data_IF_550787574118
#
_entry.id   IF_550787574118
#
_cell.length_a   1.000
_cell.length_b   1.000
_cell.length_c   1.000
_cell.angle_alpha   90.00
_cell.angle_beta   90.00
_cell.angle_gamma   90.00
#
_symmetry.space_group_name_H-M   'P 1'
#
loop_
_entity.id
_entity.type
_entity.pdbx_description
1 polymer ?
#
# COMPACT_ATOMS: atom_id res chain seq x y z
N UNK A 1 12.04 13.81 -6.34
CA UNK A 1 10.43 13.33 -5.40
C UNK A 1 11.27 12.41 -3.97
N UNK A 2 10.37 12.38 -3.33
CA UNK A 2 10.69 11.72 -2.04
C UNK A 2 9.92 10.30 -1.68
N UNK A 3 10.11 9.30 -2.03
CA UNK A 3 9.18 7.66 -1.41
C UNK A 3 9.18 7.43 0.18
N UNK A 4 8.64 7.24 1.04
CA UNK A 4 8.69 6.55 2.25
C UNK A 4 7.82 5.25 1.65
N UNK A 5 8.71 4.09 2.77
CA UNK A 5 8.51 2.87 2.45
C UNK A 5 8.58 2.26 1.12
N UNK A 6 9.95 2.67 0.76
CA UNK A 6 10.40 2.15 -0.72
C UNK A 6 10.78 1.13 -1.35
N UNK A 7 11.03 0.49 0.09
CA UNK A 7 11.35 -1.08 0.52
C UNK A 7 10.62 -1.99 0.14
N UNK A 8 9.25 -1.69 0.22
CA UNK A 8 7.99 -2.17 0.81
C UNK A 8 7.53 -2.59 -1.36
N UNK A 9 6.19 -3.50 -0.85
CA UNK A 9 5.78 -4.35 -2.14
C UNK A 9 5.36 -2.77 -3.32
N UNK A 10 4.36 -1.84 -2.35
CA UNK A 10 4.23 -0.85 -3.60
C UNK A 10 5.33 0.42 -3.86
N UNK A 11 6.04 0.19 -2.59
CA UNK A 11 7.16 1.70 -2.69
C UNK A 11 8.06 1.59 -3.53
N UNK A 12 8.29 0.13 -4.13
CA UNK A 12 9.73 -0.14 -4.66
C UNK A 12 9.00 -0.19 -6.05
N UNK A 13 7.81 -0.37 -6.39
CA UNK A 13 7.19 -0.59 -8.06
C UNK A 13 7.05 1.21 -8.48
N UNK A 14 6.74 2.27 -7.34
CA UNK A 14 6.75 3.36 -7.56
C UNK A 14 7.86 3.95 -7.68
N UNK A 15 8.98 3.87 -6.86
CA UNK A 15 10.22 4.25 -7.18
C UNK A 15 10.66 3.71 -8.31
N UNK A 16 11.16 2.50 -8.93
CA UNK A 16 11.08 2.13 -9.83
C UNK A 16 10.44 3.21 -11.18
N UNK A 17 9.04 3.17 -11.19
CA UNK A 17 8.66 3.93 -11.97
C UNK A 17 8.85 5.73 -12.19
N UNK A 18 9.34 6.00 -11.19
CA UNK A 18 9.68 7.37 -10.92
C UNK A 18 11.33 7.79 -11.20
N UNK A 19 11.55 6.87 -11.35
CA UNK A 19 13.19 6.75 -11.35
C UNK A 19 13.66 6.85 -13.29
N UNK A 20 12.63 5.89 -14.01
CA UNK A 20 11.96 5.58 -15.28
C UNK A 20 11.64 6.33 -15.82
N UNK A 21 10.96 7.44 -15.57
CA UNK A 21 10.60 8.78 -16.20
C UNK A 21 11.46 9.77 -15.95
N UNK A 22 12.54 9.83 -15.06
CA UNK A 22 13.61 10.56 -15.14
C UNK A 22 13.67 11.74 -14.35
N UNK A 23 13.18 10.80 -12.96
CA UNK A 23 13.14 12.07 -11.48
C UNK A 23 14.06 11.45 -10.70
N UNK A 24 14.76 12.45 -9.66
CA UNK A 24 15.87 12.17 -8.78
C UNK A 24 14.65 11.58 -7.95
N UNK A 25 15.00 10.61 -7.07
CA UNK A 25 13.99 9.90 -6.22
C UNK A 25 14.94 9.74 -4.72
N UNK A 26 14.53 10.23 -3.45
CA UNK A 26 15.35 9.89 -1.88
C UNK A 26 14.59 8.60 -1.62
N UNK A 27 14.62 7.98 -1.67
CA UNK A 27 13.61 6.99 -0.60
C UNK A 27 14.02 6.45 0.60
N UNK A 28 13.00 6.56 1.40
CA UNK A 28 12.98 5.96 2.90
C UNK A 28 12.50 5.29 3.14
N UNK A 29 13.12 4.05 4.31
CA UNK A 29 12.10 3.28 5.01
C UNK A 29 13.29 2.47 6.01
N UNK A 30 12.32 2.20 7.11
CA UNK A 30 13.22 1.79 8.36
C UNK A 30 13.28 0.29 8.07
N UNK A 31 13.57 -0.19 7.55
CA UNK A 31 13.41 -2.01 7.43
C UNK A 31 12.87 -2.68 8.55
N UNK A 32 11.78 -2.21 9.17
CA UNK A 32 10.50 -2.31 10.17
C UNK A 32 10.97 -4.46 10.01
N UNK A 33 11.14 -5.17 11.30
CA UNK A 33 11.12 -6.83 11.23
C UNK A 33 9.10 -6.95 11.40
N UNK A 34 8.79 -6.29 10.11
CA UNK A 34 7.43 -7.29 9.85
C UNK A 34 7.57 -8.68 8.61
N UNK A 35 8.44 -8.34 7.79
CA UNK A 35 8.81 -9.43 7.40
C UNK A 35 9.71 -9.59 6.96
N UNK A 36 10.18 -10.84 6.67
CA UNK A 36 12.22 -10.79 6.33
C UNK A 36 12.86 -10.16 5.67
N UNK A 37 13.47 -9.40 6.05
CA UNK A 37 14.55 -7.82 5.46
C UNK A 37 14.74 -8.58 4.06
N UNK A 38 15.62 -9.64 3.64
CA UNK A 38 16.08 -10.86 2.08
C UNK A 38 14.61 -9.84 1.13
N UNK A 39 13.35 -9.61 1.89
CA UNK A 39 12.27 -9.52 0.71
C UNK A 39 12.80 -7.76 -0.09
N UNK A 40 12.46 -6.77 1.20
CA UNK A 40 12.93 -5.80 0.94
C UNK A 40 14.54 -5.43 0.19
N UNK A 41 15.35 -6.15 0.64
CA UNK A 41 16.31 -6.01 0.01
C UNK A 41 16.92 -6.00 -1.58
N UNK A 42 15.97 -7.49 -2.10
CA UNK A 42 15.56 -7.93 -3.31
C UNK A 42 14.41 -6.77 -3.96
N UNK A 43 13.91 -6.61 -2.98
CA UNK A 43 13.00 -5.34 -3.78
C UNK A 43 13.43 -4.14 -4.65
N UNK A 44 14.77 -3.74 -3.57
CA UNK A 44 15.61 -2.33 -3.87
C UNK A 44 16.98 -3.14 -4.57
N UNK A 45 17.10 -4.05 -5.33
CA UNK A 45 18.15 -4.49 -6.19
C UNK A 45 18.50 -3.53 -7.07
N UNK A 46 17.46 -3.53 -8.21
CA UNK A 46 17.44 -2.67 -9.07
C UNK A 46 17.85 -1.35 -8.95
N UNK A 47 17.39 -0.54 -7.88
CA UNK A 47 17.04 0.26 -7.55
C UNK A 47 18.34 1.03 -6.83
N UNK A 48 18.86 0.34 -6.60
CA UNK A 48 20.29 0.44 -5.57
C UNK A 48 21.33 0.70 -7.08
N UNK A 49 21.54 0.21 -7.88
CA UNK A 49 22.26 0.44 -8.75
C UNK A 49 21.83 1.41 -9.85
N UNK A 50 20.75 1.85 -9.67
CA UNK A 50 20.07 3.37 -10.88
C UNK A 50 20.19 4.58 -10.66
N UNK A 51 20.88 5.12 -11.55
CA UNK A 51 21.13 6.61 -11.43
C UNK A 51 19.86 7.46 -10.95
N UNK A 52 20.37 8.51 -10.16
CA UNK A 52 18.85 9.28 -9.77
C UNK A 52 17.85 8.72 -8.24
N UNK A 53 18.72 7.20 -8.06
CA UNK A 53 17.92 6.73 -6.45
C UNK A 53 18.92 6.91 -5.49
N UNK A 54 18.35 7.15 -4.62
CA UNK A 54 19.05 7.32 -2.72
C UNK A 54 18.07 6.51 -2.11
N UNK A 55 18.88 5.69 -1.32
CA UNK A 55 18.75 5.10 -0.19
C UNK A 55 18.89 6.17 0.67
N UNK A 56 17.73 6.33 1.77
CA UNK A 56 17.92 6.81 3.51
C UNK A 56 17.58 5.35 4.24
N UNK A 57 18.43 4.36 4.92
CA UNK A 57 17.70 3.59 5.64
C UNK A 57 17.11 4.12 7.23
N UNK A 58 16.33 4.47 7.40
CA UNK A 58 16.50 5.20 8.78
C UNK A 58 14.83 5.49 9.18
N UNK A 59 13.89 5.07 10.61
CA UNK A 59 12.35 5.77 10.83
C UNK A 59 12.46 7.02 10.60
N UNK A 60 10.77 7.31 10.08
CA UNK A 60 10.81 8.45 9.94
C UNK A 60 10.65 9.27 11.55
N UNK A 61 10.19 8.69 13.03
CA UNK A 61 10.42 9.38 13.70
C UNK A 61 11.83 9.43 14.73
N UNK A 62 12.62 8.83 14.20
CA UNK A 62 13.96 8.90 14.25
C UNK A 62 14.53 10.24 13.27
N UNK A 63 13.62 10.58 11.95
CA UNK A 63 14.19 12.02 11.17
C UNK A 63 13.98 12.91 11.55
N UNK A 64 12.64 12.95 12.44
CA UNK A 64 11.91 13.85 12.54
C UNK A 64 12.20 14.63 13.69
N UNK A 65 13.62 13.53 14.70
CA UNK A 65 13.98 14.31 16.29
C UNK A 65 14.57 15.72 15.12
N UNK A 66 14.20 16.95 16.15
CA UNK A 66 15.06 18.34 16.17
C UNK A 66 16.55 17.84 16.44
N UNK A 67 17.61 18.75 16.06
CA UNK A 67 18.35 19.60 16.64
C UNK A 67 18.39 20.15 17.61
N UNK A 68 19.29 20.41 18.46
CA UNK A 68 19.34 21.58 19.35
C UNK A 68 18.96 22.82 18.77
N UNK A 69 19.64 22.69 17.62
CA UNK A 69 19.30 24.46 16.34
C UNK A 69 19.28 23.92 14.99
N UNK A 70 18.41 24.20 14.06
CA UNK A 70 17.78 23.96 12.50
C UNK A 70 16.95 22.79 12.70
N UNK A 71 16.82 22.72 11.13
CA UNK A 71 15.96 22.12 10.72
C UNK A 71 16.00 20.27 11.23
N UNK A 72 15.28 19.48 11.15
CA UNK A 72 15.13 18.02 11.80
C UNK A 72 16.22 17.00 10.21
N UNK A 73 16.66 15.95 9.91
CA UNK A 73 16.92 15.70 9.47
C UNK A 73 16.09 15.00 8.19
N UNK A 74 14.73 14.92 8.53
CA UNK A 74 13.23 14.95 7.54
C UNK A 74 12.98 15.87 6.83
N UNK A 75 13.17 17.00 7.07
CA UNK A 75 13.21 18.24 6.77
C UNK A 75 14.13 18.72 5.74
N UNK A 76 15.26 18.51 6.38
CA UNK A 76 16.29 18.21 5.19
C UNK A 76 16.33 17.59 3.82
N UNK A 77 15.85 16.26 3.92
CA UNK A 77 15.43 15.30 2.89
C UNK A 77 14.58 15.74 2.14
N UNK A 78 13.43 17.04 2.82
CA UNK A 78 12.49 16.84 2.09
C UNK A 78 12.60 18.56 1.22
N UNK A 79 13.61 18.89 1.33
CA UNK A 79 14.02 19.92 0.71
C UNK A 79 14.04 20.24 -1.01
N UNK A 80 13.22 21.00 -1.07
CA UNK A 80 13.28 21.19 -2.44
C UNK A 80 12.57 19.62 -3.12
N UNK A 81 11.98 19.11 -2.55
CA UNK A 81 11.31 18.09 -2.90
C UNK A 81 9.65 18.56 -3.26
N UNK A 82 9.88 18.49 -4.82
CA UNK A 82 8.44 18.46 -5.75
C UNK A 82 7.11 17.90 -5.17
N UNK A 83 7.21 16.60 -4.48
CA UNK A 83 6.45 15.82 -4.07
C UNK A 83 7.07 14.68 -2.94
N UNK A 84 5.95 14.78 -2.27
CA UNK A 84 6.41 13.23 -1.23
C UNK A 84 5.11 12.45 -1.36
N UNK A 85 5.79 10.69 -1.76
CA UNK A 85 5.02 9.93 -1.66
C UNK A 85 4.81 9.06 -0.19
N UNK A 86 3.98 9.28 0.40
CA UNK A 86 4.21 8.88 1.50
C UNK A 86 3.15 7.16 1.63
N UNK A 87 4.00 6.13 1.76
CA UNK A 87 3.65 5.02 1.44
C UNK A 87 3.84 4.46 2.95
N UNK A 88 5.18 4.83 3.89
CA UNK A 88 5.65 3.92 4.57
C UNK A 88 4.01 4.05 5.93
N UNK A 89 3.85 2.50 6.37
CA UNK A 89 2.99 2.43 7.31
C UNK A 89 3.36 0.85 7.70
N UNK A 90 2.84 0.54 9.07
CA UNK A 90 2.68 -0.88 9.41
C UNK A 90 1.27 -1.11 8.65
N UNK A 91 1.41 -2.25 8.14
CA UNK A 91 0.18 -2.97 7.28
C UNK A 91 -0.46 -3.93 7.98
N UNK A 92 -1.80 -4.77 7.50
CA UNK A 92 -2.30 -5.96 8.05
C UNK A 92 -3.59 -5.34 9.04
N UNK A 93 -4.48 -6.01 8.20
CA UNK A 93 -5.37 -5.47 9.42
C UNK A 93 -5.56 -6.62 10.83
N UNK A 94 -5.34 -8.27 10.62
CA UNK A 94 -5.51 -9.36 11.64
C UNK A 94 -4.13 -9.01 12.59
N UNK A 95 -3.31 -8.61 12.32
CA UNK A 95 -2.09 -8.21 13.20
C UNK A 95 -2.00 -7.10 13.99
N UNK A 96 -3.15 -5.89 13.89
CA UNK A 96 -3.49 -4.72 14.15
C UNK A 96 -3.99 -4.45 15.65
N UNK A 97 -4.29 -5.74 16.29
CA UNK A 97 -5.16 -5.99 17.47
C UNK A 97 -3.91 -6.06 18.87
N UNK A 98 -4.66 -5.81 19.70
CA UNK A 98 -4.31 -6.12 20.86
C UNK A 98 -2.40 -5.17 21.03
N UNK A 99 -1.08 -5.63 21.71
CA UNK A 99 -0.13 -5.01 22.25
C UNK A 99 0.47 -4.31 20.69
N UNK A 100 -0.08 -5.14 19.75
CA UNK A 100 0.73 -4.69 18.49
C UNK A 100 -0.03 -3.31 17.99
N UNK A 101 -1.29 -3.05 18.34
CA UNK A 101 -1.32 -1.56 18.05
C UNK A 101 -0.92 -0.63 18.50
N UNK A 102 0.37 -0.40 19.04
CA UNK A 102 1.25 0.61 19.41
C UNK A 102 2.16 0.71 18.07
N UNK A 103 2.53 -0.33 17.46
CA UNK A 103 3.40 -0.39 16.06
C UNK A 103 2.46 0.39 15.02
N UNK A 104 1.04 0.10 15.01
CA UNK A 104 0.29 0.91 14.06
C UNK A 104 0.07 2.38 14.36
N UNK A 105 -0.20 2.83 15.72
CA UNK A 105 -0.15 4.47 15.90
C UNK A 105 1.34 5.14 15.93
N UNK A 106 2.02 4.91 16.20
CA UNK A 106 3.52 5.02 15.74
C UNK A 106 3.88 5.48 14.44
N UNK A 107 3.48 4.13 13.78
CA UNK A 107 3.87 4.10 12.37
C UNK A 107 3.06 5.40 11.51
N UNK A 108 1.75 4.66 11.14
CA UNK A 108 0.92 5.31 10.84
C UNK A 108 0.23 6.28 11.00
N UNK A 109 0.18 7.06 12.43
CA UNK A 109 -0.31 8.12 12.89
C UNK A 109 0.84 9.19 13.16
N UNK A 110 1.50 9.09 14.11
CA UNK A 110 2.52 9.77 14.25
C UNK A 110 3.43 9.86 13.07
N UNK A 111 3.96 8.57 12.54
CA UNK A 111 4.89 8.95 11.06
C UNK A 111 3.75 9.75 10.56
N UNK A 112 2.61 9.35 9.92
CA UNK A 112 2.26 10.73 9.25
C UNK A 112 2.06 12.07 9.32
N UNK A 113 1.79 12.07 10.82
CA UNK A 113 1.78 13.57 11.45
C UNK A 113 3.65 14.24 11.35
N UNK A 114 4.16 13.34 11.87
CA UNK A 114 5.89 13.82 11.38
C UNK A 114 6.20 14.35 9.82
N UNK A 115 5.64 12.91 9.53
CA UNK A 115 6.26 14.22 7.41
C UNK A 115 5.30 15.03 6.83
N UNK A 116 3.72 15.17 7.64
CA UNK A 116 3.19 16.26 6.91
C UNK A 116 3.74 17.80 8.44
N UNK A 117 4.06 17.98 9.27
CA UNK A 117 5.32 18.73 9.47
C UNK A 117 6.13 19.26 8.82
N UNK A 118 7.35 17.93 8.69
CA UNK A 118 8.46 18.57 7.64
C UNK A 118 8.32 19.29 6.02
N UNK A 119 7.14 17.97 5.48
CA UNK A 119 6.54 19.26 4.47
C UNK A 119 5.79 20.87 4.37
N UNK A 120 5.55 20.79 5.36
CA UNK A 120 4.89 22.29 5.87
C UNK A 120 5.85 23.26 6.12
N UNK A 121 7.07 22.70 6.69
CA UNK A 121 8.60 23.57 6.71
C UNK A 121 8.93 23.52 5.81
N UNK A 122 9.44 22.31 5.33
CA UNK A 122 10.15 22.47 3.68
C UNK A 122 9.23 22.73 2.51
N UNK A 123 8.15 23.32 2.67
CA UNK A 123 7.52 23.69 1.32
C UNK A 123 7.15 22.70 0.66
N UNK A 124 6.81 21.57 0.68
CA UNK A 124 6.94 20.43 -0.15
C UNK A 124 5.68 21.01 -1.29
N UNK A 125 6.17 20.50 -3.00
CA UNK A 125 5.04 20.87 -3.69
C UNK A 125 3.79 20.14 -3.67
N UNK A 126 3.86 18.93 -3.10
CA UNK A 126 2.46 17.62 -3.20
C UNK A 126 3.02 16.98 -2.15
N UNK A 127 1.46 16.03 -1.50
CA UNK A 127 2.28 15.15 -0.63
C UNK A 127 1.01 14.21 -1.28
N UNK A 128 1.06 13.05 -1.59
CA UNK A 128 0.44 11.69 -1.77
C UNK A 128 0.27 10.80 -0.92
N UNK A 129 -0.73 10.60 -0.24
CA UNK A 129 -1.10 9.92 0.84
C UNK A 129 -1.76 8.35 0.70
N UNK A 130 -1.11 7.21 0.89
CA UNK A 130 -1.58 6.01 1.00
C UNK A 130 -2.25 5.67 2.42
N UNK A 131 -3.85 5.58 1.86
CA UNK A 131 -4.72 5.54 2.53
C UNK A 131 -5.48 4.05 2.27
N UNK A 132 -6.41 3.50 2.80
CA UNK A 132 -6.50 2.18 2.37
C UNK A 132 -8.43 2.12 2.45
N UNK A 133 -9.03 1.17 1.82
CA UNK A 133 -10.51 0.62 1.88
C UNK A 133 -10.69 0.63 2.97
N UNK A 134 -10.11 -0.42 3.97
CA UNK A 134 -10.01 -0.53 5.30
C UNK A 134 -10.68 0.65 6.30
N UNK A 135 -10.97 1.92 5.89
CA UNK A 135 -11.34 2.90 6.18
C UNK A 135 -13.14 2.85 6.44
N UNK A 136 -13.42 1.92 4.95
CA UNK A 136 -14.91 1.94 4.86
C UNK A 136 -15.47 1.43 6.32
N UNK A 137 -14.83 0.30 6.50
CA UNK A 137 -15.48 -0.87 7.41
C UNK A 137 -15.87 -2.04 6.81
N UNK A 138 -17.18 -2.37 6.99
CA UNK A 138 -18.27 -3.01 7.01
C UNK A 138 -19.49 -2.41 6.01
N UNK A 139 -19.55 -2.63 5.12
CA UNK A 139 -21.05 -1.92 4.33
C UNK A 139 -21.75 -2.22 3.03
N UNK A 140 -23.40 -2.72 3.36
CA UNK A 140 -23.98 -3.31 1.91
C UNK A 140 -23.96 -2.31 1.03
N UNK A 141 -23.51 -0.72 1.04
CA UNK A 141 -23.51 0.28 0.32
C UNK A 141 -22.78 0.06 -0.65
N UNK A 142 -22.56 -0.62 -2.15
CA UNK A 142 -21.49 -1.01 -3.02
C UNK A 142 -22.25 -0.24 -4.55
N UNK A 143 -21.27 0.39 -5.37
CA UNK A 143 -19.56 0.32 -4.94
C UNK A 143 -19.23 1.62 -3.68
N UNK A 144 -18.24 1.53 -3.09
CA UNK A 144 -18.00 2.16 -2.23
C UNK A 144 -17.52 3.94 -2.79
N UNK A 145 -18.38 4.92 -2.23
CA UNK A 145 -18.15 6.09 -2.53
C UNK A 145 -16.81 6.90 -1.65
N UNK A 146 -15.97 7.91 -2.07
CA UNK A 146 -15.27 8.70 -1.37
C UNK A 146 -15.95 9.04 -0.26
N UNK A 147 -17.51 9.95 -0.62
CA UNK A 147 -17.85 10.62 0.64
C UNK A 147 -19.44 9.92 1.64
N UNK A 148 -18.94 8.62 0.99
CA UNK A 148 -19.35 7.57 2.39
C UNK A 148 -18.76 7.84 3.75
N UNK A 149 -19.56 7.26 4.55
CA UNK A 149 -19.24 7.30 5.90
C UNK A 149 -18.60 6.28 6.33
N UNK A 150 -17.14 6.99 6.83
CA UNK A 150 -16.40 5.83 7.41
C UNK A 150 -16.12 4.75 8.68
N UNK A 151 -16.67 3.86 8.54
CA UNK A 151 -16.38 3.12 9.92
C UNK A 151 -15.52 2.11 9.88
N UNK A 152 -14.64 1.91 10.21
CA UNK A 152 -13.55 1.19 10.23
C UNK A 152 -14.03 0.37 11.44
N UNK A 153 -13.54 -1.21 10.81
CA UNK A 153 -13.82 -2.52 11.97
C UNK A 153 -12.66 -3.06 12.31
N UNK A 154 -11.31 -2.39 12.37
CA UNK A 154 -9.87 -2.67 12.53
C UNK A 154 -9.11 -1.72 13.13
N UNK A 155 -8.58 -1.69 14.23
CA UNK A 155 -7.25 -1.19 14.62
C UNK A 155 -6.77 -0.25 13.34
N UNK A 156 -6.12 -0.91 12.76
CA UNK A 156 -5.70 -0.71 11.00
C UNK A 156 -6.27 0.39 10.31
N UNK A 157 -7.40 0.23 10.20
CA UNK A 157 -8.49 1.05 9.45
C UNK A 157 -8.63 2.40 10.33
N UNK A 158 -8.78 2.19 11.49
CA UNK A 158 -8.77 3.32 12.08
C UNK A 158 -7.65 4.03 12.38
N UNK A 159 -6.20 3.48 12.40
CA UNK A 159 -5.42 4.32 12.03
C UNK A 159 -4.80 4.81 10.40
N UNK A 160 -5.50 4.49 9.75
CA UNK A 160 -5.27 5.14 8.43
C UNK A 160 -6.43 5.82 7.73
N UNK A 161 -7.18 6.13 8.60
CA UNK A 161 -8.69 7.19 8.76
C UNK A 161 -7.93 8.18 9.54
N UNK A 162 -7.49 8.34 10.57
CA UNK A 162 -6.64 8.84 11.60
C UNK A 162 -5.93 10.17 10.69
N UNK A 163 -4.96 9.01 9.92
CA UNK A 163 -3.82 10.18 9.01
C UNK A 163 -4.16 10.42 7.99
N UNK A 164 -5.04 10.36 7.14
CA UNK A 164 -6.18 10.50 6.18
C UNK A 164 -6.62 11.83 6.53
N UNK A 165 -7.31 11.89 8.00
CA UNK A 165 -8.16 13.27 8.32
C UNK A 165 -6.60 14.12 8.86
N UNK A 166 -5.24 13.77 9.40
CA UNK A 166 -4.60 14.63 9.30
C UNK A 166 -3.92 14.73 8.33
N UNK A 167 -4.17 14.69 7.00
CA UNK A 167 -3.98 15.07 5.90
C UNK A 167 -4.76 16.17 4.99
N UNK A 168 -5.70 15.92 5.01
CA UNK A 168 -7.31 16.93 5.10
C UNK A 168 -6.62 18.32 6.16
N UNK A 169 -6.72 17.81 7.57
CA UNK A 169 -6.25 19.23 8.08
C UNK A 169 -5.13 20.13 8.24
N UNK A 170 -4.25 19.36 7.97
CA UNK A 170 -2.81 19.92 7.09
C UNK A 170 -3.12 20.96 5.72
N UNK A 171 -3.86 20.21 4.68
CA UNK A 171 -4.06 21.20 3.63
C UNK A 171 -4.96 22.53 4.06
N UNK A 172 -6.27 21.85 5.19
CA UNK A 172 -7.20 23.15 5.43
C UNK A 172 -6.55 24.08 6.05
N UNK A 173 -5.81 23.86 7.19
CA UNK A 173 -5.52 24.40 8.03
C UNK A 173 -3.60 25.56 7.75
N UNK A 174 -3.19 24.81 6.95
CA UNK A 174 -1.34 25.24 6.80
C UNK A 174 -1.53 25.22 5.56
N UNK A 175 -2.15 24.80 4.40
CA UNK A 175 -2.11 25.29 3.07
C UNK A 175 -1.45 23.90 2.67
N UNK A 176 -0.98 22.61 3.01
CA UNK A 176 -0.11 21.95 2.37
C UNK A 176 -0.66 21.20 1.69
N UNK A 177 -0.53 21.09 0.24
CA UNK A 177 -1.05 20.39 -0.75
C UNK A 177 -1.04 18.94 -0.58
N UNK A 178 -2.35 18.59 -0.29
CA UNK A 178 -2.15 16.59 0.31
C UNK A 178 -3.61 16.15 -0.65
N UNK A 179 -3.39 14.97 -1.22
CA UNK A 179 -4.05 13.80 -1.66
C UNK A 179 -3.66 12.54 -0.95
N UNK A 180 -5.10 12.40 -0.79
CA UNK A 180 -5.35 10.69 0.00
C UNK A 180 -5.62 9.86 -1.28
N UNK A 181 -5.35 8.68 -1.07
CA UNK A 181 -5.54 7.22 -2.26
C UNK A 181 -5.64 6.14 -1.38
N UNK A 182 -7.04 5.89 -1.33
CA UNK A 182 -7.59 5.05 -0.47
C UNK A 182 -7.25 3.30 -1.68
N UNK A 183 -6.11 2.71 -1.25
CA UNK A 183 -6.45 1.43 -2.40
C UNK A 183 -7.31 0.33 -1.62
N UNK A 184 -7.79 -0.11 -2.80
CA UNK A 184 -8.74 -1.19 -3.03
C UNK A 184 -7.53 -2.75 -2.60
N UNK A 185 -7.66 -4.07 -2.81
CA UNK A 185 -6.63 -4.74 -2.07
C UNK A 185 -5.77 -4.81 -3.38
N UNK A 186 -4.31 -4.62 -3.46
CA UNK A 186 -3.12 -4.49 -3.97
C UNK A 186 -2.64 -6.04 -4.65
N UNK A 187 -2.41 -6.58 -5.62
CA UNK A 187 -1.71 -7.61 -5.59
C UNK A 187 -0.54 -7.36 -7.17
N UNK A 188 -0.33 -8.73 -6.85
CA UNK A 188 1.32 -8.56 -8.10
C UNK A 188 2.66 -9.08 -7.63
N UNK A 189 3.34 -8.64 -8.58
CA UNK A 189 5.00 -9.07 -8.21
C UNK A 189 5.11 -8.71 -6.81
N UNK A 190 6.14 -8.76 -6.08
CA UNK A 190 6.70 -8.57 -4.81
C UNK A 190 5.33 -8.03 -3.77
N UNK A 191 4.35 -8.63 -3.97
CA UNK A 191 3.85 -9.01 -3.18
C UNK A 191 4.15 -9.48 -1.63
N UNK A 192 3.59 -8.95 -0.37
CA UNK A 192 4.07 -8.94 0.91
C UNK A 192 4.01 -10.79 1.15
N UNK A 193 4.47 -10.92 1.83
CA UNK A 193 4.83 -12.55 2.30
C UNK A 193 3.53 -12.74 3.38
N UNK A 194 2.69 -12.02 3.50
CA UNK A 194 1.42 -11.76 4.69
C UNK A 194 0.28 -12.40 4.07
N UNK A 195 0.13 -11.70 2.73
CA UNK A 195 -0.92 -11.60 2.10
C UNK A 195 -1.32 -13.00 0.90
N UNK A 196 -2.70 -12.39 0.87
CA UNK A 196 -3.64 -13.86 0.42
C UNK A 196 -2.29 -14.45 -0.91
N UNK A 197 -2.16 -13.82 -2.11
CA UNK A 197 -1.88 -14.92 -3.24
C UNK A 197 0.03 -15.25 -3.17
N UNK A 198 0.28 -14.97 -2.74
CA UNK A 198 1.51 -14.78 -1.94
C UNK A 198 1.86 -15.78 -0.98
N UNK A 199 0.71 -15.89 0.29
CA UNK A 199 0.46 -17.47 0.43
C UNK A 199 0.19 -18.57 0.30
N UNK A 200 -0.84 -18.71 -0.98
CA UNK A 200 -1.28 -19.27 -1.39
C UNK A 200 -0.48 -19.97 -2.52
N UNK A 201 0.44 -19.23 -3.52
CA UNK A 201 1.33 -19.65 -4.17
C UNK A 201 2.17 -20.78 -3.63
N UNK A 202 2.58 -20.44 -2.22
CA UNK A 202 3.75 -20.73 -1.25
C UNK A 202 3.07 -21.95 -0.64
N UNK A 203 1.50 -22.01 -0.43
CA UNK A 203 0.83 -23.20 -0.11
C UNK A 203 0.83 -24.78 -1.16
N UNK A 204 0.61 -23.67 -2.57
CA UNK A 204 0.51 -24.46 -3.69
C UNK A 204 1.65 -25.28 -4.15
N UNK A 205 2.85 -24.54 -4.15
CA UNK A 205 4.53 -24.60 -4.29
C UNK A 205 4.94 -25.81 -3.49
N UNK A 206 4.06 -25.71 -1.92
CA UNK A 206 4.62 -26.89 -1.16
C UNK A 206 3.90 -28.10 -0.65
N UNK A 207 2.63 -28.28 -1.76
CA UNK A 207 1.86 -29.44 -1.77
C UNK A 207 1.34 -28.90 -0.95
N UNK A 208 0.87 -28.03 0.34
CA UNK A 208 -0.06 -28.00 1.54
C UNK A 208 -1.32 -27.43 1.01
N UNK A 209 -1.98 -27.42 2.19
CA UNK A 209 -3.36 -27.24 2.49
C UNK A 209 -3.34 -25.11 2.73
N UNK A 210 -3.98 -24.84 1.88
CA UNK A 210 -3.94 -23.03 1.92
C UNK A 210 -5.59 -22.65 2.86
N UNK A 211 -4.85 -21.99 4.08
CA UNK A 211 -6.25 -21.73 4.68
C UNK A 211 -6.79 -20.53 3.99
N UNK A 212 -8.07 -20.60 3.95
CA UNK A 212 -9.30 -20.02 3.40
C UNK A 212 -10.31 -19.42 4.77
N UNK A 213 -9.94 -18.15 4.81
CA UNK A 213 -10.54 -17.92 5.98
C UNK A 213 -12.37 -17.66 5.64
N UNK A 214 -13.33 -17.92 6.21
CA UNK A 214 -14.51 -17.72 5.79
C UNK A 214 -15.22 -19.24 4.34
N UNK A 215 -16.27 -18.25 3.77
CA UNK A 215 -16.90 -19.35 3.20
C UNK A 215 -16.00 -18.94 1.49
N UNK A 216 -15.63 -18.45 0.97
CA UNK A 216 -14.52 -17.90 -0.21
C UNK A 216 -15.82 -16.94 -0.95
N UNK A 217 -16.90 -16.99 -0.51
CA UNK A 217 -18.13 -16.05 -1.17
C UNK A 217 -17.26 -14.44 -0.76
N UNK A 218 -16.93 -14.52 -0.01
CA UNK A 218 -16.75 -12.77 0.60
C UNK A 218 -15.75 -12.20 -1.17
N UNK A 219 -15.84 -11.28 -1.28
CA UNK A 219 -15.78 -10.44 -2.86
C UNK A 219 -14.18 -8.97 -2.42
N UNK A 220 -13.73 -9.15 -3.35
CA UNK A 220 -12.62 -8.34 -3.57
C UNK A 220 -12.23 -7.52 -4.11
N UNK A 221 -11.94 -5.97 -4.22
CA UNK A 221 -11.93 -5.43 -5.66
C UNK A 221 -10.31 -5.52 -5.75
N UNK A 222 -9.82 -6.65 -6.30
CA UNK A 222 -8.21 -6.75 -6.52
C UNK A 222 -7.74 -5.85 -7.62
N UNK A 223 -6.89 -5.17 -7.33
CA UNK A 223 -6.12 -4.40 -8.07
C UNK A 223 -4.81 -5.01 -8.61
N UNK A 224 -4.22 -4.69 -9.54
CA UNK A 224 -3.04 -5.00 -10.00
C UNK A 224 -1.97 -3.69 -9.36
N UNK A 225 -0.73 -4.48 -9.04
CA UNK A 225 0.21 -3.49 -8.95
C UNK A 225 0.53 -2.03 -9.18
N UNK A 226 1.09 -2.54 -10.91
CA UNK A 226 1.16 -1.26 -11.87
C UNK A 226 -0.44 -0.48 -12.32
N UNK A 227 -1.32 -0.91 -12.01
CA UNK A 227 -2.67 0.18 -11.83
C UNK A 227 -2.29 1.27 -10.51
N UNK A 228 -2.30 1.04 -9.46
CA UNK A 228 -2.16 1.03 -8.29
C UNK A 228 -0.67 2.51 -8.88
N UNK A 229 0.21 2.01 -9.22
CA UNK A 229 1.27 3.04 -9.67
C UNK A 229 1.15 3.99 -10.05
N UNK A 230 0.35 3.65 -11.62
CA UNK A 230 -0.11 4.31 -12.21
C UNK A 230 -1.09 6.04 -11.76
N UNK A 231 -1.88 4.81 -10.81
CA UNK A 231 -2.75 6.35 -10.33
C UNK A 231 -2.41 7.11 -9.14
N UNK A 232 -1.62 6.70 -8.58
CA UNK A 232 -0.26 7.29 -7.28
C UNK A 232 0.72 8.55 -8.43
N UNK A 233 0.91 8.10 -9.39
CA UNK A 233 1.64 9.41 -10.24
C UNK A 233 0.98 10.21 -11.02
N UNK A 234 -0.35 10.32 -11.32
CA UNK A 234 -1.57 10.75 -11.87
C UNK A 234 -2.00 11.80 -10.65
N UNK A 235 -2.17 11.08 -9.30
CA UNK A 235 -2.38 11.73 -8.01
C UNK A 235 -1.30 13.19 -7.82
N UNK A 236 -0.32 13.24 -8.25
CA UNK A 236 0.45 14.38 -7.86
C UNK A 236 -0.34 15.80 -8.59
N UNK A 237 -0.99 15.76 -10.23
CA UNK A 237 -1.97 16.91 -10.61
C UNK A 237 -3.31 16.73 -10.04
N UNK A 238 -3.57 15.70 -8.87
CA UNK A 238 -4.77 15.60 -8.01
C UNK A 238 -5.42 17.11 -7.79
N UNK A 239 -6.46 17.23 -6.93
CA UNK A 239 -6.83 18.25 -6.61
C UNK A 239 -6.40 18.28 -5.14
N UNK A 240 -6.41 19.21 -4.36
CA UNK A 240 -5.96 20.00 -3.14
C UNK A 240 -6.37 18.97 -2.12
N UNK A 241 -6.58 18.82 -1.26
CA UNK A 241 -7.25 17.73 -0.12
C UNK A 241 -8.49 16.92 -0.36
N UNK A 242 -8.10 16.50 -1.60
CA UNK A 242 -8.85 15.34 -1.87
C UNK A 242 -8.72 14.39 -1.74
N UNK A 243 -9.87 13.06 -1.59
CA UNK A 243 -9.96 12.04 -1.47
C UNK A 243 -10.44 10.91 -2.81
N UNK A 244 -9.30 10.05 -3.22
CA UNK A 244 -9.54 8.71 -4.26
C UNK A 244 -9.97 7.92 -4.18
N UNK A 245 -10.36 7.16 -4.81
CA UNK A 245 -10.46 5.33 -4.13
C UNK A 245 -9.42 4.93 -6.12
N UNK A 246 -8.62 4.36 -5.47
CA UNK A 246 -7.91 3.13 -6.47
C UNK A 246 -8.44 1.92 -6.37
N UNK A 247 -8.92 0.98 -7.37
CA UNK A 247 -9.46 -0.41 -7.43
C UNK A 247 -9.26 -0.70 -8.77
N UNK A 248 -9.41 -1.95 -8.64
CA UNK A 248 -9.57 -2.87 -10.18
C UNK A 248 -10.41 -2.72 -10.54
N UNK A 249 -11.98 -2.35 -10.49
CA UNK A 249 -13.34 -1.84 -10.93
C UNK A 249 -14.06 -3.20 -11.25
N UNK A 250 -13.49 -4.36 -11.09
CA UNK A 250 -14.44 -5.73 -10.95
C UNK A 250 -14.10 -6.23 -9.50
N UNK A 251 -15.32 -7.15 -9.22
CA UNK A 251 -15.82 -7.86 -7.46
C UNK A 251 -15.25 -9.45 -8.30
N UNK A 252 -14.60 -10.01 -7.37
CA UNK A 252 -14.91 -11.16 -7.25
C UNK A 252 -14.56 -11.82 -6.23
N UNK A 253 -15.07 -13.22 -6.03
CA UNK A 253 -14.77 -13.96 -5.14
C UNK A 253 -13.59 -14.81 -4.96
N UNK A 254 -13.20 -14.77 -3.72
CA UNK A 254 -11.93 -15.41 -3.32
C UNK A 254 -12.17 -16.92 -3.91
N UNK A 255 -12.97 -17.70 -4.05
CA UNK A 255 -12.81 -18.94 -4.80
C UNK A 255 -12.52 -18.79 -6.24
N UNK A 256 -13.21 -17.83 -6.96
CA UNK A 256 -12.66 -17.38 -7.98
C UNK A 256 -11.48 -17.05 -8.10
N UNK A 257 -11.09 -16.33 -7.38
CA UNK A 257 -9.86 -15.39 -7.33
C UNK A 257 -8.65 -17.10 -7.73
N UNK A 258 -9.09 -18.07 -6.21
CA UNK A 258 -8.01 -19.09 -5.95
C UNK A 258 -8.32 -19.83 -7.14
N UNK A 259 -9.37 -20.25 -8.23
CA UNK A 259 -8.98 -21.01 -9.11
C UNK A 259 -8.78 -20.80 -10.43
N UNK A 260 -8.90 -19.34 -10.57
CA UNK A 260 -7.90 -18.18 -11.72
C UNK A 260 -6.39 -18.13 -11.36
N UNK A 261 -5.74 -18.48 -9.77
CA UNK A 261 -4.25 -18.58 -10.25
C UNK A 261 -4.00 -20.05 -9.91
N UNK A 262 -4.78 -21.13 -9.60
CA UNK A 262 -4.73 -22.78 -9.93
C UNK A 262 -4.33 -22.58 -11.96
N UNK A 263 -5.43 -22.33 -12.55
CA UNK A 263 -5.24 -22.30 -14.29
C UNK A 263 -3.98 -21.42 -14.68
N UNK A 264 -3.41 -20.04 -13.95
CA UNK A 264 -2.25 -19.13 -14.48
C UNK A 264 -0.89 -20.02 -13.80
N UNK A 265 -0.84 -20.47 -12.65
CA UNK A 265 0.06 -21.43 -11.70
C UNK A 265 0.29 -22.34 -12.35
N UNK A 266 -0.89 -23.39 -13.01
CA UNK A 266 -1.13 -24.84 -13.90
C UNK A 266 -0.73 -25.79 -11.89
N UNK A 267 -0.55 -25.01 -10.77
CA UNK A 267 -0.88 -25.96 -9.22
C UNK A 267 -1.77 -25.86 -9.11
N UNK A 268 -2.33 -27.21 -8.35
CA UNK A 268 -3.59 -27.70 -7.48
C UNK A 268 -3.24 -26.58 -6.25
N UNK A 269 -4.87 -26.14 -5.90
CA UNK A 269 -4.93 -26.09 -4.55
C UNK A 269 -5.86 -26.91 -3.81
N UNK A 270 -5.36 -27.03 -2.47
CA UNK A 270 -6.14 -27.49 -1.63
C UNK A 270 -6.88 -27.08 -0.75
N UNK A 271 -8.02 -26.60 -0.57
CA UNK A 271 -8.09 -25.74 -0.08
C UNK A 271 -8.90 -26.19 1.86
N UNK A 272 -8.68 -25.51 2.98
CA UNK A 272 -8.81 -26.06 3.93
C UNK A 272 -9.74 -24.78 4.31
N UNK A 273 -11.25 -24.73 5.08
CA UNK A 273 -11.97 -23.32 5.29
C UNK A 273 -11.25 -23.60 7.18
N UNK A 274 -11.12 -22.14 7.23
CA UNK A 274 -11.36 -21.37 8.59
C UNK A 274 -12.18 -20.44 9.18
N UNK A 275 -12.67 -20.85 10.51
CA UNK A 275 -13.70 -19.52 10.36
C UNK A 275 -13.28 -17.94 10.42
N UNK A 276 -14.03 -16.80 10.08
CA UNK A 276 -13.79 -15.79 9.66
C UNK A 276 -13.64 -14.92 10.91
N UNK A 277 -12.16 -13.77 10.54
CA UNK A 277 -11.26 -13.36 11.07
C UNK A 277 -11.85 -11.74 11.44
N UNK A 278 -11.66 -11.52 13.02
CA UNK A 278 -11.51 -10.13 13.86
C UNK A 278 -11.56 -8.87 12.93
N UNK A 279 -12.04 -8.11 12.27
CA UNK A 279 -11.73 -7.10 11.60
C UNK A 279 -11.70 -7.24 9.84
N UNK A 280 -12.07 -8.50 9.47
CA UNK A 280 -12.15 -8.83 7.90
C UNK A 280 -13.59 -8.50 7.13
N UNK A 281 -13.53 -7.66 6.20
CA UNK A 281 -15.18 -7.15 5.61
C UNK A 281 -15.27 -8.44 4.75
N UNK A 282 -16.78 -8.45 5.00
CA UNK A 282 -16.96 -9.28 3.79
C UNK A 282 -17.15 -9.15 1.83
N UNK A 283 -17.11 -7.95 1.80
CA UNK A 283 -17.21 -7.50 0.44
C UNK A 283 -16.70 -6.08 0.26
N UNK A 284 -15.63 -5.69 -0.99
CA UNK A 284 -15.17 -4.56 -1.16
C UNK A 284 -15.22 -4.04 -2.64
N UNK A 285 -16.13 -3.24 -2.96
CA UNK A 285 -15.97 -2.68 -4.41
C UNK A 285 -15.50 -1.18 -4.67
N UNK A 286 -14.87 -0.64 -5.66
CA UNK A 286 -14.49 1.04 -5.58
C UNK A 286 -15.34 1.35 -6.53
N UNK A 287 -16.29 2.42 -5.98
CA UNK A 287 -16.59 3.52 -7.22
C UNK A 287 -15.62 4.33 -7.59
N UNK A 288 -15.10 3.92 -8.53
CA UNK A 288 -14.12 5.03 -9.62
C UNK A 288 -14.93 6.29 -10.23
N UNK A 289 -15.65 6.81 -10.45
CA UNK A 289 -15.90 7.60 -10.90
C UNK A 289 -14.80 9.05 -10.85
N UNK A 290 -14.86 9.26 -9.51
CA UNK A 290 -13.79 10.38 -8.87
C UNK A 290 -12.60 10.26 -9.82
N UNK A 291 -11.96 9.22 -9.73
CA UNK A 291 -10.46 8.79 -10.02
C UNK A 291 -10.59 8.82 -11.30
N UNK A 292 -11.09 8.02 -12.15
CA UNK A 292 -11.10 8.86 -13.75
C UNK A 292 -11.64 10.03 -14.29
N UNK A 293 -12.64 10.81 -13.60
CA UNK A 293 -12.53 12.24 -14.19
C UNK A 293 -11.82 12.80 -13.64
N UNK A 294 -11.21 13.02 -12.23
CA UNK A 294 -9.94 14.25 -11.93
C UNK A 294 -8.66 13.48 -12.37
N UNK A 295 -8.59 12.21 -12.13
CA UNK A 295 -7.03 11.83 -12.25
C UNK A 295 -7.05 11.10 -13.84
N UNK A 296 -8.06 10.98 -14.48
CA UNK A 296 -7.75 9.82 -15.44
C UNK A 296 -7.48 8.30 -15.51
N UNK A 297 -7.44 7.99 -14.45
CA UNK A 297 -7.44 6.81 -13.87
C UNK A 297 -8.56 5.76 -14.56
N UNK A 298 -7.75 4.68 -14.88
CA UNK A 298 -8.44 3.45 -15.10
C UNK A 298 -7.76 2.04 -15.32
N UNK A 299 -8.00 0.89 -14.82
CA UNK A 299 -7.04 0.09 -14.34
C UNK A 299 -7.19 -0.54 -15.63
N UNK A 300 -6.07 -1.41 -16.09
CA UNK A 300 -5.61 -1.71 -17.38
C UNK A 300 -5.71 -3.27 -17.24
N UNK A 301 -4.83 -3.71 -16.14
CA UNK A 301 -4.70 -5.09 -15.69
C UNK A 301 -5.36 -6.25 -15.30
N UNK A 302 -6.50 -7.00 -16.26
CA UNK A 302 -6.97 -7.79 -15.13
C UNK A 302 -6.59 -9.10 -14.63
N UNK A 303 -7.58 -9.44 -13.40
CA UNK A 303 -7.56 -10.73 -12.34
C UNK A 303 -5.97 -12.03 -12.94
N UNK A 304 -7.17 -12.42 -13.86
CA UNK A 304 -6.23 -13.40 -14.76
C UNK A 304 -4.53 -12.80 -15.16
N UNK A 305 -4.27 -11.55 -15.96
CA UNK A 305 -3.30 -11.46 -16.64
C UNK A 305 -2.28 -11.11 -15.32
N UNK A 306 -2.85 -10.36 -14.01
CA UNK A 306 -2.25 -9.77 -12.66
C UNK A 306 -1.49 -10.94 -12.11
N UNK A 307 -2.26 -12.14 -12.06
CA UNK A 307 -1.68 -13.09 -11.42
C UNK A 307 -1.26 -13.69 -11.82
N UNK A 308 -0.81 -13.66 -13.39
CA UNK A 308 0.01 -14.70 -13.99
C UNK A 308 0.95 -14.46 -13.80
N UNK A 309 1.29 -12.93 -14.16
CA UNK A 309 2.51 -11.94 -13.74
C UNK A 309 3.27 -12.47 -12.26
N UNK A 310 2.42 -12.47 -11.05
CA UNK A 310 2.14 -12.33 -9.71
C UNK A 310 2.83 -14.28 -9.91
N UNK A 311 2.55 -15.26 -10.30
CA UNK A 311 2.55 -16.38 -10.15
C UNK A 311 4.22 -16.46 -11.08
N UNK A 312 4.50 -15.91 -11.76
CA UNK A 312 5.61 -16.02 -13.03
C UNK A 312 6.78 -15.35 -11.91
N UNK A 313 6.72 -14.11 -11.37
CA UNK A 313 7.19 -13.66 -10.27
C UNK A 313 7.98 -14.18 -9.17
N UNK A 314 6.43 -15.06 -8.40
CA UNK A 314 7.00 -16.23 -7.72
C UNK A 314 7.85 -17.23 -7.71
N UNK A 315 7.75 -17.74 -9.37
CA UNK A 315 8.81 -18.62 -9.37
C UNK A 315 10.04 -18.10 -9.24
N UNK A 316 10.27 -17.08 -9.45
CA UNK A 316 11.71 -16.71 -9.37
C UNK A 316 12.43 -16.49 -8.05
N UNK A 317 11.04 -16.51 -7.37
CA UNK A 317 12.05 -16.42 -5.13
C UNK A 317 12.35 -18.03 -5.64
N UNK A 318 14.20 -17.75 -5.28
CA UNK A 318 14.50 -18.77 -4.81
C UNK A 318 13.95 -19.88 -3.22
N UNK A 319 12.98 -20.61 -3.97
CA UNK A 319 12.24 -21.79 -2.62
C UNK A 319 13.02 -21.92 -1.96
N UNK A 320 13.57 -21.69 -0.97
CA UNK A 320 14.87 -22.44 0.41
C UNK A 320 13.43 -22.97 0.88
N UNK A 321 13.35 -24.80 0.71
CA UNK A 321 12.26 -24.95 1.61
C UNK A 321 12.44 -24.81 3.22
N UNK A 322 11.91 -24.60 4.05
CA UNK A 322 11.96 -24.22 5.53
C UNK A 322 12.25 -25.49 6.08
N UNK A 323 12.96 -25.27 6.56
CA UNK A 323 13.14 -26.93 7.60
C UNK A 323 12.06 -26.56 8.71
#
# INVERSE_FOLDING_TARGET
MVVTGVAGFIGSHLAERLVADGHEVVGIDSFEDYYPRSYKEANLAGLRQARGFSLVEEGLLALSRGRDQGPSRLEELLAGAGCVFHLAAQAGVRASWGQSFRIYTDNNVLGTQVVLEACRRAGVGKVVYASSSSVYGDTDVLPMREDALCLPVSPYGVTKLAAEQLCRLYWKNHGVPTVSLRFFTVYGPRQRPDMAFHLFLRAMHEGRPLEMYGTGNQTRDFTFVDDIVGGIVRAVDGRDGAVYNLGGGSRVTLLEAIRTLERVSGLSAQVHGEAVQAGDVEHTWADLTRAREDLGYTPQVGLEEGLRREAGWYRTLEITPSR
#
